data_IF_137048249149
#
_entry.id   IF_137048249149
#
_cell.length_a   1.000
_cell.length_b   1.000
_cell.length_c   1.000
_cell.angle_alpha   90.00
_cell.angle_beta   90.00
_cell.angle_gamma   90.00
#
_symmetry.space_group_name_H-M   'P 1'
#
loop_
_entity.id
_entity.type
_entity.pdbx_description
1 polymer ?
#
# COMPACT_ATOMS: atom_id res chain seq x y z
N UNK A 1 6.64 7.93 -22.54
CA UNK A 1 8.10 7.22 -21.86
C UNK A 1 7.43 5.77 -22.00
N UNK A 2 8.90 5.18 -21.85
CA UNK A 2 8.99 3.83 -21.26
C UNK A 2 9.03 3.34 -20.21
N UNK A 3 7.96 2.67 -19.53
CA UNK A 3 8.13 2.74 -18.02
C UNK A 3 7.77 1.23 -17.37
N UNK A 4 8.94 0.87 -16.68
CA UNK A 4 8.71 -0.61 -15.96
C UNK A 4 8.66 -0.30 -14.74
N UNK A 5 7.25 -0.96 -14.66
CA UNK A 5 6.74 -0.98 -13.12
C UNK A 5 7.32 -2.85 -12.62
N UNK A 6 8.00 -2.53 -11.48
CA UNK A 6 8.45 -3.86 -10.66
C UNK A 6 7.72 -4.08 -8.91
N UNK A 7 6.62 -5.11 -9.13
CA UNK A 7 6.30 -5.54 -8.05
C UNK A 7 6.60 -6.65 -7.24
N UNK A 8 6.85 -7.26 -6.22
CA UNK A 8 6.99 -8.56 -6.06
C UNK A 8 5.71 -9.81 -6.36
N UNK A 9 4.62 -9.53 -6.08
CA UNK A 9 3.49 -10.30 -6.29
C UNK A 9 2.12 -9.28 -6.11
N UNK A 10 1.06 -9.93 -7.31
CA UNK A 10 -0.49 -9.32 -7.10
C UNK A 10 -1.48 -10.03 -5.98
N UNK A 11 -1.56 -9.60 -5.01
CA UNK A 11 -2.40 -10.29 -4.21
C UNK A 11 -3.26 -9.10 -3.93
N UNK A 12 -4.36 -9.49 -3.31
CA UNK A 12 -5.20 -8.45 -2.41
C UNK A 12 -4.46 -7.91 -1.52
N UNK A 13 -4.26 -6.08 -1.52
CA UNK A 13 -3.96 -5.55 -1.13
C UNK A 13 -3.21 -3.65 -1.40
N UNK A 14 -3.22 -3.02 -0.42
CA UNK A 14 -2.92 -1.79 -1.02
C UNK A 14 -2.07 -1.23 -1.76
N UNK A 15 -0.54 -1.88 -1.41
CA UNK A 15 0.41 -1.80 -2.11
C UNK A 15 0.38 -2.07 -3.74
N UNK A 16 -0.75 -3.37 -3.69
CA UNK A 16 -0.90 -3.58 -5.42
C UNK A 16 -1.80 -3.33 -6.14
N UNK A 17 -2.89 -2.63 -5.49
CA UNK A 17 -4.10 -1.98 -6.10
C UNK A 17 -3.35 -0.76 -6.58
N UNK A 18 -2.84 0.53 -5.88
CA UNK A 18 -2.27 1.25 -6.15
C UNK A 18 -1.04 1.21 -7.30
N UNK A 19 -0.41 -0.15 -7.32
CA UNK A 19 0.17 0.10 -8.71
C UNK A 19 -0.43 -0.31 -9.85
N UNK A 20 -1.71 -0.96 -9.84
CA UNK A 20 -2.29 -1.12 -10.87
C UNK A 20 -3.24 0.40 -11.16
N UNK A 21 -3.28 1.03 -10.43
CA UNK A 21 -3.91 2.15 -10.63
C UNK A 21 -3.08 3.23 -10.90
N UNK A 22 -1.75 3.15 -10.47
CA UNK A 22 -0.95 3.67 -11.56
C UNK A 22 -0.45 3.52 -12.77
N UNK A 23 -0.20 2.16 -13.13
CA UNK A 23 0.16 1.18 -14.37
C UNK A 23 -1.31 1.81 -15.50
N UNK A 24 -2.64 1.90 -15.21
CA UNK A 24 -3.85 2.03 -15.88
C UNK A 24 -3.30 3.32 -16.26
N UNK A 25 -3.41 4.41 -15.44
CA UNK A 25 -3.67 5.49 -15.98
C UNK A 25 -2.50 6.51 -16.49
N UNK A 26 -1.52 6.13 -16.29
CA UNK A 26 -0.15 5.86 -17.04
C UNK A 26 -0.24 5.44 -18.10
N UNK A 27 -0.53 4.07 -18.87
CA UNK A 27 -0.94 3.66 -20.10
C UNK A 27 -2.04 4.42 -20.59
N UNK A 28 -3.24 5.18 -19.92
CA UNK A 28 -4.33 6.18 -20.35
C UNK A 28 -3.49 7.46 -20.68
N UNK A 29 -2.82 7.84 -20.10
CA UNK A 29 -1.47 9.09 -20.55
C UNK A 29 -0.73 8.84 -22.11
N UNK A 30 -0.74 8.02 -22.57
CA UNK A 30 -0.31 7.36 -23.69
C UNK A 30 1.21 6.76 -23.08
N UNK A 31 1.76 6.05 -21.91
CA UNK A 31 2.80 6.15 -21.96
C UNK A 31 3.24 4.46 -22.43
N UNK A 32 4.38 3.43 -22.58
CA UNK A 32 4.24 2.38 -23.08
C UNK A 32 4.40 1.75 -21.39
N UNK A 33 3.93 1.40 -20.64
CA UNK A 33 3.83 0.92 -19.48
C UNK A 33 4.11 -1.20 -19.68
N UNK A 34 5.21 -1.08 -18.52
CA UNK A 34 5.39 -2.65 -18.41
C UNK A 34 5.05 -2.72 -16.84
N UNK A 35 4.69 -3.92 -16.76
CA UNK A 35 4.13 -4.59 -14.82
C UNK A 35 4.99 -5.59 -14.68
N UNK A 36 5.95 -5.70 -13.97
CA UNK A 36 6.60 -6.67 -13.67
C UNK A 36 6.65 -7.44 -12.30
N UNK A 37 5.82 -8.42 -12.73
CA UNK A 37 5.67 -9.14 -11.28
C UNK A 37 6.50 -10.86 -10.80
N UNK A 38 6.03 -11.24 -9.56
CA UNK A 38 6.02 -12.48 -9.35
C UNK A 38 4.48 -13.43 -9.32
N UNK A 39 4.39 -14.82 -9.33
CA UNK A 39 3.67 -15.24 -9.62
C UNK A 39 2.60 -14.84 -7.70
N UNK A 40 1.52 -15.08 -8.00
CA UNK A 40 0.52 -15.08 -7.18
C UNK A 40 0.10 -16.47 -6.11
N UNK A 41 1.06 -16.81 -5.11
CA UNK A 41 0.64 -17.52 -4.66
C UNK A 41 0.58 -17.86 -2.96
N UNK A 42 -0.40 -17.75 -2.49
CA UNK A 42 -0.72 -17.74 -1.28
C UNK A 42 -2.50 -17.62 -1.06
N UNK A 43 -3.10 -17.72 -0.03
CA UNK A 43 -4.15 -17.58 0.78
C UNK A 43 -5.00 -16.05 0.21
N UNK A 44 -3.92 -15.00 -0.05
CA UNK A 44 -4.45 -13.63 0.12
C UNK A 44 -5.43 -13.02 -1.03
N UNK A 45 -5.82 -13.88 -2.00
CA UNK A 45 -6.24 -13.67 -3.13
C UNK A 45 -4.97 -13.14 -4.43
N UNK A 46 -6.21 -13.02 -5.24
CA UNK A 46 -5.22 -12.39 -6.54
C UNK A 46 -5.63 -11.47 -7.38
N UNK A 47 -5.12 -10.59 -7.71
CA UNK A 47 -5.13 -9.20 -8.70
C UNK A 47 -5.31 -8.83 -10.28
N UNK A 48 -4.63 -10.65 -10.78
CA UNK A 48 -3.81 -10.68 -11.84
C UNK A 48 -4.73 -10.66 -12.92
N UNK A 49 -6.01 -11.26 -12.61
CA UNK A 49 -7.17 -11.00 -14.00
C UNK A 49 -7.21 -9.42 -13.96
N UNK A 50 -7.40 -8.65 -12.91
CA UNK A 50 -7.50 -7.25 -12.84
C UNK A 50 -6.46 -6.45 -13.14
N UNK A 51 -5.15 -6.91 -13.93
CA UNK A 51 -4.29 -6.22 -14.39
C UNK A 51 -4.33 -6.83 -15.41
N UNK A 52 -5.15 -7.68 -16.39
CA UNK A 52 -4.72 -7.56 -17.71
C UNK A 52 -5.90 -6.94 -18.67
N UNK A 53 -5.78 -6.67 -19.46
CA UNK A 53 -6.66 -6.14 -20.40
C UNK A 53 -6.88 -4.57 -19.87
N UNK A 54 -5.87 -4.05 -19.58
CA UNK A 54 -5.57 -2.52 -18.93
C UNK A 54 -5.00 -1.39 -19.76
N UNK A 55 -4.55 -1.52 -20.96
CA UNK A 55 -3.73 -0.95 -21.26
C UNK A 55 -2.27 -1.08 -21.44
N UNK A 56 -1.93 -1.86 -20.55
CA UNK A 56 -0.24 -2.31 -19.89
C UNK A 56 0.34 -3.20 -20.27
N UNK A 57 1.46 -3.85 -20.58
CA UNK A 57 1.83 -5.25 -20.17
C UNK A 57 2.05 -5.92 -19.07
N UNK A 58 1.71 -7.13 -19.12
CA UNK A 58 2.14 -7.69 -17.54
C UNK A 58 2.73 -9.07 -17.89
N UNK A 59 4.31 -9.03 -17.18
CA UNK A 59 5.24 -9.60 -17.58
C UNK A 59 5.24 -10.27 -15.93
N UNK A 60 5.43 -11.92 -15.81
CA UNK A 60 5.37 -12.83 -14.27
C UNK A 60 6.55 -13.33 -14.87
N UNK A 61 7.76 -12.88 -13.57
CA UNK A 61 8.89 -13.31 -13.18
C UNK A 61 9.20 -15.01 -11.88
N UNK A 62 8.94 -16.20 -12.03
CA UNK A 62 8.39 -17.41 -11.53
C UNK A 62 9.56 -16.80 -10.52
N UNK A 63 10.48 -16.53 -10.23
CA UNK A 63 11.59 -16.84 -9.25
C UNK A 63 11.45 -15.25 -8.52
N UNK A 64 10.74 -14.35 -8.86
CA UNK A 64 10.41 -12.64 -7.83
C UNK A 64 9.41 -13.61 -6.86
N UNK A 65 9.43 -14.24 -5.56
CA UNK A 65 8.86 -14.65 -4.72
C UNK A 65 9.07 -13.83 -3.17
N UNK A 66 8.16 -13.76 -2.58
CA UNK A 66 8.08 -13.02 -1.11
C UNK A 66 9.39 -13.75 -0.26
N UNK A 67 8.86 -15.08 0.28
CA UNK A 67 10.18 -15.37 0.91
C UNK A 67 11.79 -15.12 0.51
N UNK A 68 12.56 -14.67 1.43
CA UNK A 68 14.11 -14.77 1.16
C UNK A 68 14.80 -15.91 0.82
N UNK A 69 15.19 -16.02 -0.16
CA UNK A 69 15.56 -17.24 -0.84
C UNK A 69 16.70 -17.18 -2.12
N UNK A 70 18.18 -17.35 -1.82
CA UNK A 70 19.44 -16.98 -2.75
C UNK A 70 18.91 -17.68 -3.56
N UNK A 71 18.28 -19.37 -3.81
CA UNK A 71 18.25 -20.11 -5.23
C UNK A 71 16.86 -19.34 -5.57
N UNK A 72 16.45 -18.40 -5.64
CA UNK A 72 15.25 -18.21 -6.38
C UNK A 72 15.83 -16.41 -6.55
N UNK A 73 16.65 -16.08 -5.71
CA UNK A 73 16.45 -14.03 -5.80
C UNK A 73 17.95 -14.14 -6.72
N UNK A 74 18.50 -14.86 -6.73
CA UNK A 74 19.75 -14.66 -7.71
C UNK A 74 19.68 -15.15 -9.04
N UNK A 75 18.55 -15.80 -9.45
CA UNK A 75 18.38 -16.61 -10.59
C UNK A 75 17.29 -15.32 -10.87
N UNK A 76 16.27 -14.64 -10.06
CA UNK A 76 15.26 -13.68 -10.21
C UNK A 76 16.05 -12.46 -10.73
N UNK A 77 17.14 -12.17 -9.92
CA UNK A 77 18.04 -10.56 -10.08
C UNK A 77 18.38 -10.79 -11.56
N UNK A 78 18.89 -12.17 -11.90
CA UNK A 78 19.57 -11.46 -13.23
C UNK A 78 18.06 -11.99 -14.23
N UNK A 79 16.91 -12.54 -14.18
CA UNK A 79 15.84 -12.40 -14.97
C UNK A 79 15.61 -11.13 -15.24
N UNK A 80 15.56 -10.01 -14.05
CA UNK A 80 14.43 -9.14 -14.12
C UNK A 80 15.79 -8.22 -14.69
N UNK A 81 17.10 -8.30 -14.64
CA UNK A 81 18.02 -7.41 -15.51
C UNK A 81 18.18 -7.83 -16.57
N UNK A 82 18.12 -9.05 -17.54
CA UNK A 82 17.88 -9.45 -18.84
C UNK A 82 16.52 -8.65 -19.52
N UNK A 83 15.64 -8.67 -18.62
CA UNK A 83 14.21 -8.57 -18.59
C UNK A 83 14.31 -6.49 -18.69
N UNK A 84 15.06 -5.92 -18.44
CA UNK A 84 15.09 -4.52 -18.61
C UNK A 84 15.95 -4.10 -19.30
N UNK A 85 17.25 -4.99 -20.06
CA UNK A 85 18.19 -4.84 -21.15
C UNK A 85 17.11 -5.13 -22.52
N UNK A 86 16.05 -6.10 -22.28
CA UNK A 86 15.43 -5.97 -23.68
C UNK A 86 14.15 -5.14 -23.77
N UNK A 87 13.89 -4.25 -22.69
CA UNK A 87 13.14 -3.24 -22.70
C UNK A 87 13.55 -1.97 -22.94
N UNK A 88 14.58 -1.64 -22.48
CA UNK A 88 15.31 -0.10 -22.62
C UNK A 88 14.38 0.74 -22.11
N UNK A 89 13.55 0.64 -20.80
CA UNK A 89 13.09 1.41 -20.40
C UNK A 89 13.41 3.17 -20.01
N UNK A 90 13.03 3.98 -20.15
CA UNK A 90 13.08 5.09 -19.21
C UNK A 90 13.30 5.70 -18.07
N UNK A 91 12.65 4.62 -17.53
CA UNK A 91 11.85 4.94 -16.24
C UNK A 91 12.13 3.45 -15.82
N UNK A 92 12.35 3.00 -14.37
CA UNK A 92 12.47 1.54 -13.49
C UNK A 92 11.74 2.19 -12.37
N UNK A 93 10.69 1.88 -12.31
CA UNK A 93 9.70 1.98 -10.99
C UNK A 93 9.35 0.74 -10.22
N UNK A 94 10.22 0.72 -8.58
CA UNK A 94 10.11 -0.57 -8.39
C UNK A 94 8.82 -0.27 -6.86
N UNK A 95 8.68 -0.91 -6.52
CA UNK A 95 7.07 -1.58 -5.54
C UNK A 95 7.20 -2.48 -4.19
N UNK A 96 7.43 -2.28 -3.23
CA UNK A 96 7.60 -3.26 -2.00
C UNK A 96 8.97 -3.63 -1.82
N UNK A 97 9.68 -3.84 -0.59
CA UNK A 97 11.03 -4.24 -0.33
C UNK A 97 11.35 -5.08 -1.03
N UNK A 98 10.94 -6.67 -1.56
CA UNK A 98 12.08 -7.18 -2.44
C UNK A 98 11.98 -6.86 -4.18
N UNK A 99 11.26 -6.53 -4.11
CA UNK A 99 11.18 -6.37 -6.31
C UNK A 99 12.06 -5.38 -5.97
N UNK A 100 11.78 -3.76 -4.80
CA UNK A 100 12.53 -2.73 -4.61
C UNK A 100 14.08 -3.13 -4.86
N UNK A 101 14.44 -3.98 -4.20
CA UNK A 101 15.53 -4.50 -3.75
C UNK A 101 16.21 -4.57 -5.24
N UNK A 102 15.90 -6.11 -5.79
CA UNK A 102 16.19 -6.61 -6.73
C UNK A 102 16.35 -5.52 -8.06
N UNK A 103 14.69 -4.79 -8.29
CA UNK A 103 15.24 -4.40 -9.45
C UNK A 103 15.80 -2.60 -9.27
N UNK A 104 16.14 -1.96 -7.94
CA UNK A 104 17.23 -1.15 -8.45
C UNK A 104 18.80 -1.35 -8.67
N UNK A 105 18.78 -2.83 -7.66
CA UNK A 105 20.14 -3.17 -8.54
C UNK A 105 20.00 -3.57 -10.11
N UNK A 106 19.38 -4.11 -10.17
CA UNK A 106 19.41 -4.88 -11.55
C UNK A 106 19.23 -3.24 -12.48
N UNK A 107 18.21 -2.72 -12.33
CA UNK A 107 18.35 -1.13 -13.13
C UNK A 107 19.39 -0.67 -13.32
N UNK A 108 20.90 0.07 -12.38
CA UNK A 108 22.01 0.17 -12.22
C UNK A 108 23.02 -0.66 -12.44
N UNK A 109 22.72 -1.83 -12.83
CA UNK A 109 23.58 -2.83 -13.32
C UNK A 109 23.47 -2.74 -14.74
N UNK A 110 22.48 -2.00 -15.70
CA UNK A 110 22.46 -2.16 -16.65
C UNK A 110 24.07 -1.03 -17.48
N UNK A 111 24.47 -1.59 -18.55
CA UNK A 111 25.57 -0.90 -19.02
C UNK A 111 25.15 -0.76 -20.89
N UNK A 112 24.37 0.22 -20.92
CA UNK A 112 24.21 0.34 -22.46
C UNK A 112 25.50 0.77 -23.32
N UNK A 113 26.27 -0.14 -23.61
CA UNK A 113 27.71 0.49 -24.64
C UNK A 113 27.83 -0.83 -25.10
N UNK A 114 27.97 -0.45 -26.96
CA UNK A 114 27.89 -0.76 -27.85
C UNK A 114 28.67 -2.36 -28.10
N UNK A 115 30.34 -1.87 -26.89
CA UNK A 115 31.22 -2.90 -26.46
C UNK A 115 30.77 -3.78 -25.65
N UNK A 116 29.44 -3.86 -25.36
CA UNK A 116 28.86 -5.63 -24.61
C UNK A 116 27.59 -5.92 -25.17
N UNK A 117 27.11 -5.16 -26.61
CA UNK A 117 26.90 -5.82 -27.40
C UNK A 117 27.06 -6.46 -28.05
N UNK A 118 28.44 -6.20 -28.91
CA UNK A 118 29.60 -7.20 -29.36
C UNK A 118 29.92 -8.52 -28.65
N UNK A 119 29.11 -9.27 -28.04
CA UNK A 119 29.55 -10.52 -27.25
C UNK A 119 30.52 -11.01 -27.68
N UNK A 120 30.78 -11.65 -26.95
CA UNK A 120 32.16 -12.89 -27.02
C UNK A 120 33.59 -12.02 -27.50
N UNK A 121 34.51 -12.03 -26.67
CA UNK A 121 35.70 -11.41 -27.31
C UNK A 121 36.17 -10.42 -26.19
N UNK A 122 37.10 -10.71 -25.21
CA UNK A 122 37.86 -9.87 -24.16
C UNK A 122 37.55 -9.19 -23.17
N UNK A 123 37.23 -9.83 -21.46
CA UNK A 123 37.08 -8.90 -20.06
C UNK A 123 38.31 -8.57 -19.86
N UNK A 124 39.21 -8.44 -20.94
CA UNK A 124 40.94 -7.19 -20.99
C UNK A 124 40.43 -5.94 -20.91
N UNK A 125 39.64 -6.32 -22.07
CA UNK A 125 39.13 -4.84 -22.49
C UNK A 125 38.23 -3.47 -21.72
N UNK A 126 37.30 -4.23 -21.21
CA UNK A 126 36.62 -3.91 -20.32
C UNK A 126 37.41 -3.07 -18.65
N UNK A 127 38.13 -3.94 -18.59
CA UNK A 127 39.52 -3.92 -16.86
C UNK A 127 39.97 -2.55 -17.66
N UNK A 128 40.78 -2.65 -18.67
CA UNK A 128 41.53 -1.46 -19.09
C UNK A 128 40.92 -0.11 -19.21
N UNK A 129 39.79 0.16 -19.41
CA UNK A 129 39.05 1.30 -19.97
C UNK A 129 38.32 1.80 -18.29
N UNK A 130 38.56 1.27 -17.55
CA UNK A 130 38.56 1.80 -15.95
C UNK A 130 39.32 2.36 -15.56
N UNK A 131 40.51 1.70 -16.02
CA UNK A 131 42.18 2.58 -15.51
C UNK A 131 42.67 3.79 -16.18
N UNK A 132 41.92 4.50 -17.45
CA UNK A 132 41.95 5.34 -17.86
C UNK A 132 41.19 6.52 -17.57
N UNK A 133 41.58 7.10 -16.88
CA UNK A 133 40.60 8.15 -16.00
C UNK A 133 41.12 9.82 -16.17
N UNK A 134 41.37 9.99 -17.47
CA UNK A 134 42.63 11.19 -18.08
C UNK A 134 42.79 11.55 -19.78
N UNK A 135 41.10 11.63 -20.09
CA UNK A 135 41.22 12.18 -21.52
C UNK A 135 39.94 12.41 -21.60
N UNK A 136 39.57 14.08 -22.54
CA UNK A 136 38.70 14.48 -22.71
C UNK A 136 37.42 14.02 -23.75
N UNK A 137 36.43 12.94 -23.44
CA UNK A 137 35.53 12.23 -24.23
C UNK A 137 34.23 13.27 -25.42
N UNK A 138 34.81 13.32 -26.19
CA UNK A 138 33.43 13.34 -27.21
C UNK A 138 32.70 12.44 -27.67
N UNK A 139 32.17 11.83 -27.27
CA UNK A 139 31.73 10.73 -27.25
C UNK A 139 30.14 10.86 -27.16
N UNK A 140 29.46 11.78 -28.41
CA UNK A 140 28.01 11.91 -28.35
C UNK A 140 26.73 10.37 -28.52
N UNK A 141 27.19 9.33 -28.19
CA UNK A 141 26.36 8.11 -27.90
C UNK A 141 26.36 7.71 -26.90
N UNK A 142 24.86 8.29 -26.40
CA UNK A 142 23.78 8.73 -25.38
C UNK A 142 23.96 7.09 -24.70
N UNK A 143 24.24 7.12 -23.49
CA UNK A 143 24.57 6.24 -22.34
C UNK A 143 23.01 6.54 -21.99
N UNK A 144 21.97 5.73 -22.60
CA UNK A 144 20.65 5.96 -21.45
C UNK A 144 20.28 4.63 -20.39
N UNK A 145 20.86 4.97 -19.04
CA UNK A 145 20.44 4.61 -17.85
C UNK A 145 19.06 5.14 -17.59
N UNK A 146 18.26 4.01 -17.19
CA UNK A 146 16.68 4.55 -17.06
C UNK A 146 16.93 5.23 -15.54
N UNK A 147 16.36 6.01 -15.20
CA UNK A 147 15.80 6.90 -13.99
C UNK A 147 15.10 5.89 -12.92
N UNK A 148 15.80 5.51 -11.78
CA UNK A 148 14.95 4.65 -10.82
C UNK A 148 14.38 5.28 -9.76
N UNK A 149 12.92 5.18 -9.27
CA UNK A 149 12.27 5.23 -9.06
C UNK A 149 11.74 4.49 -7.53
N UNK A 150 11.47 4.59 -6.50
CA UNK A 150 10.79 3.57 -5.29
C UNK A 150 9.67 3.97 -4.85
N UNK A 151 8.66 3.92 -4.83
CA UNK A 151 7.74 3.81 -3.93
C UNK A 151 7.70 2.94 -2.75
N UNK A 152 7.69 3.90 -1.61
CA UNK A 152 7.37 3.17 -0.38
C UNK A 152 5.61 3.04 0.67
N UNK A 153 5.43 1.82 0.46
CA UNK A 153 4.14 1.61 0.59
C UNK A 153 3.85 1.19 2.11
N UNK A 154 5.26 0.82 2.46
CA UNK A 154 5.29 0.47 3.82
C UNK A 154 6.80 -0.04 4.03
N UNK A 155 7.00 0.83 5.42
CA UNK A 155 8.69 0.16 5.63
C UNK A 155 8.98 -0.81 6.34
N UNK A 156 10.39 -1.72 5.57
CA UNK A 156 10.42 -3.24 6.00
C UNK A 156 10.90 -3.41 7.60
N UNK A 157 11.23 -2.55 8.60
CA UNK A 157 11.46 -2.17 9.97
C UNK A 157 10.39 -1.58 10.64
N UNK A 158 10.28 -2.12 11.83
CA UNK A 158 9.44 -1.55 12.66
C UNK A 158 9.67 -2.03 14.25
N UNK A 159 8.64 -1.00 15.03
CA UNK A 159 9.24 -1.72 16.70
C UNK A 159 8.80 -2.39 17.19
N UNK A 160 7.92 -3.59 16.57
CA UNK A 160 7.26 -4.77 16.59
C UNK A 160 8.38 -6.04 16.47
N UNK A 161 9.61 -5.53 16.10
CA UNK A 161 10.53 -7.00 15.67
C UNK A 161 11.73 -6.61 16.25
N UNK A 162 12.84 -7.22 16.18
CA UNK A 162 13.91 -7.61 16.57
C UNK A 162 15.03 -6.49 16.18
N UNK A 163 15.40 -5.69 17.02
CA UNK A 163 16.44 -4.92 16.83
C UNK A 163 17.59 -5.35 15.89
N UNK A 164 17.77 -6.09 15.48
CA UNK A 164 19.02 -6.95 14.59
C UNK A 164 18.51 -7.18 13.44
N UNK A 165 17.12 -7.76 13.30
CA UNK A 165 16.06 -7.37 11.83
C UNK A 165 16.33 -5.97 11.34
N UNK A 166 16.01 -5.17 12.20
CA UNK A 166 15.64 -3.57 11.67
C UNK A 166 16.87 -3.16 11.31
N UNK A 167 17.79 -3.46 12.27
CA UNK A 167 19.80 -3.04 11.32
C UNK A 167 19.06 -3.96 10.38
N UNK A 168 19.23 -5.06 10.14
CA UNK A 168 19.76 -5.43 8.62
C UNK A 168 19.00 -4.88 7.72
N UNK A 169 17.18 -4.72 7.80
CA UNK A 169 16.13 -4.08 6.96
C UNK A 169 17.53 -2.18 6.71
N UNK A 170 16.94 -1.91 7.94
CA UNK A 170 18.12 -0.64 7.31
C UNK A 170 18.92 -0.74 6.24
N UNK A 171 20.15 -1.53 7.07
CA UNK A 171 21.13 -1.20 6.04
C UNK A 171 21.09 -1.68 4.52
N UNK A 172 20.23 -2.43 4.34
CA UNK A 172 19.78 -3.41 3.11
C UNK A 172 19.19 -2.18 2.43
N UNK A 173 18.14 -1.54 2.93
CA UNK A 173 17.69 -0.11 2.29
C UNK A 173 18.34 0.55 2.09
N UNK A 174 19.65 0.90 3.01
CA UNK A 174 20.32 2.64 2.56
C UNK A 174 21.43 2.08 1.27
N UNK A 175 22.06 0.77 1.44
CA UNK A 175 22.64 0.31 0.31
C UNK A 175 21.65 0.56 -0.80
N UNK A 176 20.66 0.20 -1.10
CA UNK A 176 19.48 0.63 -2.58
C UNK A 176 18.93 1.90 -2.46
N UNK A 177 19.01 2.11 -1.99
CA UNK A 177 18.92 3.74 -1.54
C UNK A 177 20.03 4.75 -2.50
N UNK A 178 21.28 4.38 -2.28
CA UNK A 178 22.59 4.59 -2.77
C UNK A 178 22.33 4.64 -4.73
N UNK A 179 21.39 3.52 -5.35
CA UNK A 179 20.67 3.60 -6.32
C UNK A 179 19.49 4.03 -6.76
N UNK A 180 18.73 5.03 -6.48
CA UNK A 180 17.32 5.07 -6.55
C UNK A 180 17.70 6.88 -6.64
N UNK A 181 16.93 7.27 -7.99
CA UNK A 181 17.23 8.47 -8.42
C UNK A 181 16.03 9.55 -7.29
N UNK A 182 14.91 8.90 -7.12
CA UNK A 182 13.82 9.56 -6.13
C UNK A 182 12.90 8.16 -5.43
N UNK A 183 12.21 8.92 -4.81
CA UNK A 183 11.01 8.07 -3.88
C UNK A 183 10.01 8.98 -3.72
N UNK A 184 8.89 7.98 -3.88
CA UNK A 184 8.08 8.42 -3.66
C UNK A 184 7.16 7.62 -2.56
N UNK A 185 6.49 8.30 -1.51
CA UNK A 185 5.91 8.08 -0.24
C UNK A 185 4.12 7.61 -0.72
N UNK A 186 3.56 6.99 0.16
CA UNK A 186 2.27 6.80 0.26
C UNK A 186 1.50 7.86 1.51
N UNK A 187 2.59 8.20 1.83
CA UNK A 187 2.38 9.11 3.30
C UNK A 187 3.99 9.67 3.88
N UNK A 188 3.44 11.27 4.29
CA UNK A 188 4.61 12.17 4.55
C UNK A 188 4.75 11.33 6.21
N UNK A 189 4.33 10.71 6.53
CA UNK A 189 5.02 9.58 8.29
C UNK A 189 6.23 8.91 7.54
N UNK A 190 5.93 8.09 6.23
CA UNK A 190 6.89 7.11 5.71
C UNK A 190 8.41 7.94 5.10
N UNK A 191 7.99 9.11 4.73
CA UNK A 191 8.60 9.75 4.43
C UNK A 191 10.05 10.03 5.58
N UNK A 192 9.05 10.40 6.28
CA UNK A 192 9.77 11.13 7.99
C UNK A 192 10.56 9.81 8.54
N UNK A 193 10.01 8.93 8.99
CA UNK A 193 10.72 7.96 9.23
C UNK A 193 11.84 7.31 8.34
N UNK A 194 11.54 7.22 6.85
CA UNK A 194 12.42 6.80 5.88
C UNK A 194 14.16 7.57 6.43
N UNK A 195 13.55 8.48 5.99
CA UNK A 195 14.74 9.44 6.63
C UNK A 195 15.88 10.02 7.81
N UNK A 196 14.99 9.98 8.75
CA UNK A 196 15.36 10.03 9.80
C UNK A 196 16.41 8.43 10.21
N UNK A 197 16.17 7.24 9.66
CA UNK A 197 17.34 6.27 9.52
C UNK A 197 18.18 6.04 8.32
N UNK A 198 18.42 7.62 7.74
CA UNK A 198 19.22 7.35 6.54
C UNK A 198 18.89 7.01 5.25
N UNK A 199 17.65 6.53 4.91
CA UNK A 199 17.13 6.02 3.55
C UNK A 199 16.88 7.16 2.43
N UNK A 200 17.67 7.57 2.01
CA UNK A 200 17.88 8.74 0.93
C UNK A 200 18.19 9.89 1.48
N UNK A 201 17.48 11.18 0.98
CA UNK A 201 17.60 12.50 1.74
C UNK A 201 16.31 13.16 1.96
N UNK A 202 15.96 14.28 1.99
CA UNK A 202 14.19 14.55 2.24
C UNK A 202 14.00 15.13 0.59
N UNK A 203 14.78 15.90 0.18
CA UNK A 203 14.76 16.53 -1.39
C UNK A 203 14.65 15.39 -2.81
N UNK A 204 14.94 14.05 -1.99
CA UNK A 204 14.35 12.57 -2.99
C UNK A 204 12.99 12.57 -2.79
N UNK A 205 12.76 12.65 -2.34
CA UNK A 205 10.99 12.25 -1.74
C UNK A 205 10.03 13.16 -1.79
N UNK A 206 8.96 12.68 -2.44
CA UNK A 206 7.01 13.37 -2.70
C UNK A 206 6.22 12.22 -2.30
N UNK A 207 5.58 12.80 -1.71
CA UNK A 207 4.16 12.26 -1.21
C UNK A 207 2.96 12.08 -2.09
N UNK A 208 2.84 10.57 -2.73
CA UNK A 208 1.41 10.61 -3.66
C UNK A 208 1.14 9.52 -2.75
N UNK A 209 -0.05 10.03 -2.53
CA UNK A 209 -0.70 9.43 -1.36
C UNK A 209 -1.60 8.37 -2.01
N UNK A 210 -1.70 7.20 -1.05
CA UNK A 210 -2.29 6.11 -2.56
C UNK A 210 -4.06 5.95 -2.51
N UNK A 211 -4.27 5.92 -4.25
CA UNK A 211 -5.24 6.46 -4.54
C UNK A 211 -6.50 5.76 -3.76
N UNK A 212 -7.89 5.89 -3.76
CA UNK A 212 -8.36 5.57 -3.77
C UNK A 212 -9.96 5.47 -5.38
N UNK A 213 -10.47 4.31 -5.85
CA UNK A 213 -10.97 4.51 -7.05
C UNK A 213 -12.22 4.86 -6.27
N UNK A 214 -12.45 6.53 -6.13
CA UNK A 214 -13.83 7.03 -5.75
C UNK A 214 -14.71 6.81 -6.05
N UNK A 215 -15.11 6.52 -7.42
CA UNK A 215 -16.32 6.69 -7.85
C UNK A 215 -16.80 5.38 -7.20
N UNK A 216 -16.76 4.31 -6.77
CA UNK A 216 -16.76 2.79 -6.51
C UNK A 216 -17.19 3.48 -4.65
N UNK A 217 -16.42 4.28 -4.22
CA UNK A 217 -16.70 4.70 -2.39
C UNK A 217 -17.64 5.74 -3.04
N UNK A 218 -18.07 6.38 -3.58
CA UNK A 218 -18.84 7.80 -3.65
C UNK A 218 -20.20 6.86 -4.10
N UNK A 219 -20.15 6.25 -4.64
CA UNK A 219 -21.83 6.10 -5.57
C UNK A 219 -22.98 5.50 -4.13
N UNK A 220 -23.72 6.12 -4.24
CA UNK A 220 -24.96 5.97 -3.05
C UNK A 220 -25.14 4.19 -3.16
N UNK A 221 -25.23 3.74 -2.26
CA UNK A 221 -25.87 2.52 -2.30
C UNK A 221 -26.95 2.61 -2.00
N UNK A 222 -28.18 1.83 -2.47
CA UNK A 222 -29.58 1.83 -2.45
C UNK A 222 -29.86 1.26 -1.32
N UNK A 223 -30.83 1.53 -0.22
CA UNK A 223 -31.41 1.40 1.18
C UNK A 223 -31.80 -0.10 1.23
N UNK A 224 -32.19 -0.96 -0.25
CA UNK A 224 -32.59 -2.02 0.29
C UNK A 224 -31.36 -3.06 -0.37
N UNK A 225 -30.55 -2.53 -1.01
CA UNK A 225 -29.01 -3.45 -0.99
C UNK A 225 -28.59 -3.45 0.47
N UNK A 226 -28.49 -1.78 1.18
CA UNK A 226 -27.59 -2.10 2.54
C UNK A 226 -28.57 -2.75 3.51
N UNK A 227 -29.99 -3.03 3.42
CA UNK A 227 -30.78 -3.57 4.42
C UNK A 227 -30.65 -5.46 3.84
N UNK A 228 -30.29 -5.83 2.46
CA UNK A 228 -30.19 -7.10 2.49
C UNK A 228 -28.61 -7.51 3.00
N UNK A 229 -27.87 -6.72 3.07
CA UNK A 229 -26.16 -6.60 3.64
C UNK A 229 -26.39 -7.00 5.03
N UNK A 230 -27.28 -6.47 5.76
CA UNK A 230 -27.39 -6.28 6.86
C UNK A 230 -28.03 -7.59 7.81
N UNK A 231 -29.33 -7.86 6.99
CA UNK A 231 -29.70 -9.58 7.18
C UNK A 231 -29.01 -10.18 6.92
N UNK A 232 -28.39 -9.89 5.53
CA UNK A 232 -26.85 -11.70 5.41
C UNK A 232 -26.25 -11.85 6.70
N UNK A 233 -25.88 -10.52 6.69
CA UNK A 233 -24.69 -10.59 8.65
C UNK A 233 -25.39 -10.82 9.70
N UNK A 234 -26.45 -10.80 10.09
CA UNK A 234 -27.64 -10.76 11.31
C UNK A 234 -27.16 -9.57 12.29
N UNK A 235 -26.84 -7.94 11.08
CA UNK A 235 -27.16 -7.15 12.06
C UNK A 235 -28.60 -6.17 11.94
N UNK A 236 -29.38 -5.76 12.93
CA UNK A 236 -30.65 -5.33 12.87
C UNK A 236 -30.54 -3.81 12.15
N UNK A 237 -31.90 -3.53 11.98
CA UNK A 237 -31.93 -1.88 11.27
C UNK A 237 -31.73 -0.82 12.15
N UNK A 238 -31.46 -1.18 13.38
CA UNK A 238 -31.64 -0.08 14.38
C UNK A 238 -30.16 0.06 14.95
N UNK A 239 -29.17 -1.00 15.04
CA UNK A 239 -27.55 -1.51 15.08
C UNK A 239 -27.55 0.03 14.90
N UNK A 240 -26.25 0.19 15.19
CA UNK A 240 -24.81 1.09 15.27
C UNK A 240 -23.77 -0.10 15.42
N UNK A 241 -23.69 0.04 13.53
CA UNK A 241 -22.76 -0.60 13.40
C UNK A 241 -21.25 -0.32 13.47
N UNK A 242 -20.44 -0.75 14.02
CA UNK A 242 -18.94 -0.16 13.60
C UNK A 242 -17.96 -1.55 13.20
N UNK A 243 -17.60 -1.20 12.12
CA UNK A 243 -16.57 -1.87 11.15
C UNK A 243 -15.30 -1.72 11.20
N UNK A 244 -14.62 -2.61 11.01
CA UNK A 244 -13.27 -2.63 10.69
C UNK A 244 -12.79 -3.48 9.49
N UNK A 245 -12.42 -2.90 8.32
CA UNK A 245 -12.06 -3.70 7.52
C UNK A 245 -10.02 -3.67 7.22
N UNK A 246 -9.84 -4.69 7.58
CA UNK A 246 -8.56 -5.40 7.65
C UNK A 246 -8.42 -6.95 7.79
N UNK A 247 -7.16 -7.49 7.50
CA UNK A 247 -6.71 -8.92 7.76
C UNK A 247 -6.66 -9.33 8.84
N UNK A 248 -7.02 -10.58 9.05
CA UNK A 248 -7.22 -10.67 10.59
C UNK A 248 -5.70 -12.21 10.93
N UNK A 249 -4.86 -10.78 10.92
CA UNK A 249 -3.43 -11.13 11.42
C UNK A 249 -2.79 -10.08 12.43
N UNK A 250 -1.98 -10.59 13.11
CA UNK A 250 -0.99 -9.90 14.25
C UNK A 250 -0.85 -8.44 13.53
N UNK A 251 -0.74 -7.24 14.65
CA UNK A 251 -0.72 -5.93 14.50
C UNK A 251 -1.89 -4.87 13.57
N UNK A 252 -2.74 -6.03 13.34
CA UNK A 252 -4.20 -5.46 13.03
C UNK A 252 -5.09 -4.79 13.81
N UNK A 253 -4.85 -5.02 15.30
CA UNK A 253 -5.19 -4.53 16.79
C UNK A 253 -6.97 -5.07 16.61
N UNK A 254 -7.27 -6.09 16.18
CA UNK A 254 -8.50 -6.31 16.38
C UNK A 254 -8.59 -7.25 17.91
N UNK A 255 -7.79 -7.33 18.02
CA UNK A 255 -7.59 -7.77 20.34
C UNK A 255 -8.18 -6.72 21.10
N UNK A 256 -7.79 -5.10 20.57
CA UNK A 256 -7.51 -3.95 21.18
C UNK A 256 -9.61 -3.62 20.96
N UNK A 257 -10.13 -3.80 20.02
CA UNK A 257 -11.43 -3.85 19.29
C UNK A 257 -12.49 -5.04 20.13
N UNK A 258 -11.84 -5.60 20.35
CA UNK A 258 -12.81 -6.69 21.20
C UNK A 258 -12.93 -6.39 22.73
N UNK A 259 -11.90 -6.16 22.90
CA UNK A 259 -11.72 -6.11 24.33
C UNK A 259 -12.72 -4.15 24.65
N UNK A 260 -12.71 -3.43 23.96
CA UNK A 260 -13.75 -2.53 24.20
C UNK A 260 -14.51 -2.66 23.97
N UNK A 261 -15.32 -3.38 22.76
CA UNK A 261 -16.23 -4.16 22.68
C UNK A 261 -16.99 -4.87 23.94
N UNK A 262 -16.34 -5.70 24.47
CA UNK A 262 -16.48 -6.08 25.73
C UNK A 262 -17.26 -5.02 27.06
N UNK A 263 -16.31 -3.81 26.85
CA UNK A 263 -16.99 -2.73 28.06
C UNK A 263 -17.78 -1.81 27.33
N UNK A 264 -17.92 -1.90 25.88
CA UNK A 264 -19.25 -1.18 25.25
C UNK A 264 -20.40 -1.99 25.68
N UNK A 265 -20.63 -3.29 25.32
CA UNK A 265 -21.39 -4.02 25.54
C UNK A 265 -22.41 -4.05 26.65
N UNK A 266 -21.88 -3.73 27.72
CA UNK A 266 -22.65 -3.35 28.78
C UNK A 266 -23.02 -1.90 28.78
N UNK A 267 -22.86 -0.84 28.07
CA UNK A 267 -23.58 0.27 27.77
C UNK A 267 -24.43 0.63 27.11
N UNK A 268 -24.18 -0.33 25.88
CA UNK A 268 -24.86 0.21 24.71
C UNK A 268 -25.90 -1.49 24.18
N UNK A 269 -26.71 -1.62 24.14
CA UNK A 269 -27.80 -3.02 23.49
C UNK A 269 -27.71 -2.57 22.41
N UNK A 270 -27.30 -1.88 21.53
CA UNK A 270 -27.91 -1.79 20.16
C UNK A 270 -26.75 -1.53 19.23
N UNK A 271 -25.63 -1.81 19.39
CA UNK A 271 -24.05 -1.34 19.18
C UNK A 271 -23.37 -3.11 18.58
N UNK A 272 -22.82 -3.24 16.97
CA UNK A 272 -22.55 -4.52 16.61
C UNK A 272 -21.30 -4.22 16.16
N UNK A 273 -20.31 -5.06 15.81
CA UNK A 273 -18.56 -5.08 15.29
C UNK A 273 -19.01 -5.79 14.49
N UNK A 274 -18.51 -5.39 13.45
CA UNK A 274 -18.67 -5.96 11.75
C UNK A 274 -16.56 -6.03 11.04
N UNK A 275 -16.40 -7.03 11.57
CA UNK A 275 -15.11 -7.30 11.22
C UNK A 275 -15.53 -7.85 9.83
N UNK A 276 -14.56 -7.23 8.30
CA UNK A 276 -14.27 -7.58 7.29
C UNK A 276 -13.37 -7.61 6.77
N UNK A 277 -13.01 -9.44 6.38
CA UNK A 277 -11.85 -9.86 6.36
C UNK A 277 -11.09 -11.25 6.93
N UNK A 278 -10.37 -11.85 6.42
CA UNK A 278 -9.90 -13.19 6.69
C UNK A 278 -8.46 -12.88 6.95
N UNK A 279 -7.86 -14.21 8.07
CA UNK A 279 -6.68 -14.35 7.92
C UNK A 279 -6.51 -15.35 9.30
N UNK A 280 -5.17 -15.62 9.48
CA UNK A 280 -4.59 -16.96 10.14
C UNK A 280 -5.12 -16.77 11.66
N UNK A 281 -5.44 -15.45 11.78
CA UNK A 281 -6.31 -15.21 13.66
C UNK A 281 -7.79 -15.48 13.23
N UNK A 282 -8.25 -15.41 12.56
CA UNK A 282 -9.48 -15.77 11.77
C UNK A 282 -10.60 -16.53 13.18
N UNK A 283 -10.32 -18.00 13.78
CA UNK A 283 -11.08 -18.37 14.57
C UNK A 283 -10.23 -18.08 16.24
N UNK A 284 -9.43 -18.06 16.15
CA UNK A 284 -8.63 -17.04 17.16
C UNK A 284 -10.11 -15.80 18.23
N UNK A 285 -9.87 -15.23 17.20
CA UNK A 285 -11.15 -13.86 17.62
C UNK A 285 -12.40 -14.48 17.65
N UNK A 286 -12.74 -15.42 16.69
CA UNK A 286 -14.41 -15.96 16.24
C UNK A 286 -14.38 -16.74 18.03
N UNK A 287 -13.06 -17.79 18.29
CA UNK A 287 -13.30 -18.19 19.83
C UNK A 287 -13.73 -17.08 20.99
N UNK A 288 -12.20 -16.12 21.16
CA UNK A 288 -12.22 -15.07 22.18
C UNK A 288 -13.72 -14.27 21.84
N UNK A 289 -14.54 -13.77 20.87
CA UNK A 289 -16.07 -13.16 20.93
C UNK A 289 -16.86 -14.17 21.93
N UNK A 290 -16.70 -15.55 21.31
CA UNK A 290 -17.89 -17.17 21.97
C UNK A 290 -17.18 -16.43 23.80
N UNK A 291 -16.01 -16.74 24.31
CA UNK A 291 -15.50 -17.00 25.37
C UNK A 291 -15.98 -15.82 26.39
N UNK A 292 -15.89 -13.94 26.07
CA UNK A 292 -16.41 -13.22 26.12
C UNK A 292 -17.70 -12.99 25.89
N UNK A 293 -18.77 -13.49 25.83
CA UNK A 293 -20.38 -14.01 25.63
C UNK A 293 -20.77 -12.59 24.23
N UNK A 294 -19.84 -12.22 23.60
CA UNK A 294 -19.89 -11.13 22.51
C UNK A 294 -20.07 -12.21 21.20
N UNK A 295 -20.55 -13.35 20.90
CA UNK A 295 -20.90 -13.82 19.29
C UNK A 295 -21.94 -13.16 18.67
N UNK A 296 -23.12 -12.63 19.45
CA UNK A 296 -24.32 -12.00 19.12
C UNK A 296 -23.28 -10.48 18.74
N UNK A 297 -22.54 -10.07 19.16
CA UNK A 297 -22.78 -8.64 19.13
C UNK A 297 -21.04 -8.49 18.14
N UNK A 298 -19.98 -9.42 17.86
CA UNK A 298 -18.77 -9.04 16.93
C UNK A 298 -19.55 -10.37 15.31
N UNK A 299 -19.31 -9.23 14.37
CA UNK A 299 -19.82 -10.19 13.48
C UNK A 299 -18.54 -10.38 12.47
N UNK A 300 -18.30 -11.75 11.26
CA UNK A 300 -17.31 -12.14 10.69
C UNK A 300 -17.64 -12.19 9.10
N UNK A 301 -17.41 -10.92 8.57
CA UNK A 301 -17.58 -11.34 7.13
C UNK A 301 -16.94 -12.33 5.95
N UNK A 302 -15.73 -12.47 6.60
CA UNK A 302 -14.71 -13.32 6.07
C UNK A 302 -13.94 -12.33 4.75
N UNK A 303 -13.20 -13.12 4.00
CA UNK A 303 -12.81 -11.74 2.51
C UNK A 303 -14.19 -11.67 1.72
N UNK A 304 -14.20 -10.41 1.76
CA UNK A 304 -15.29 -9.64 0.69
C UNK A 304 -14.43 -9.41 -0.45
N UNK A 305 -14.72 -9.73 -2.10
CA UNK A 305 -14.42 -9.11 -2.98
C UNK A 305 -14.32 -7.90 -2.53
N UNK A 306 -13.66 -6.83 -3.53
CA UNK A 306 -13.03 -5.31 -3.35
C UNK A 306 -13.85 -4.45 -3.84
N UNK A 307 -15.36 -4.92 -4.86
CA UNK A 307 -16.84 -4.38 -4.91
C UNK A 307 -17.59 -4.18 -3.98
N UNK A 308 -17.69 -5.14 -2.64
CA UNK A 308 -18.48 -5.47 -1.87
C UNK A 308 -17.54 -4.54 -0.78
N UNK A 309 -16.63 -4.12 -0.54
CA UNK A 309 -16.06 -3.38 0.15
C UNK A 309 -16.79 -2.12 0.47
N UNK A 310 -17.47 -1.36 -0.26
CA UNK A 310 -18.50 -0.06 -0.15
C UNK A 310 -19.46 0.09 0.51
N UNK A 311 -20.32 -1.40 0.04
CA UNK A 311 -21.11 -1.65 0.91
C UNK A 311 -20.97 -1.87 2.13
N UNK A 312 -20.14 -2.76 2.65
CA UNK A 312 -19.95 -3.02 3.67
C UNK A 312 -19.78 -1.96 4.90
N UNK A 313 -19.09 -1.30 4.24
CA UNK A 313 -18.67 0.66 5.21
C UNK A 313 -19.56 1.44 5.13
N UNK A 314 -20.82 1.50 3.82
CA UNK A 314 -21.99 1.57 3.69
C UNK A 314 -23.15 1.51 4.63
N UNK A 315 -23.39 -0.18 4.99
CA UNK A 315 -24.18 -0.33 5.85
C UNK A 315 -23.39 -0.44 7.09
N UNK A 316 -22.44 0.29 7.76
CA UNK A 316 -21.85 0.70 8.93
C UNK A 316 -21.97 1.92 9.10
N UNK A 317 -21.87 2.73 10.21
CA UNK A 317 -22.23 3.99 10.81
C UNK A 317 -20.70 4.75 10.52
N UNK A 318 -19.42 3.49 11.55
CA UNK A 318 -18.55 4.07 12.03
C UNK A 318 -17.07 3.30 11.47
N UNK A 319 -15.81 3.76 11.04
CA UNK A 319 -14.95 2.46 10.90
C UNK A 319 -14.12 2.83 12.39
N UNK A 320 -13.93 1.67 12.36
CA UNK A 320 -12.86 1.51 13.66
C UNK A 320 -11.56 0.66 13.22
N UNK A 321 -10.32 1.35 13.76
CA UNK A 321 -9.01 1.28 12.57
C UNK A 321 -7.76 1.11 13.64
N UNK A 322 -7.66 -0.15 14.48
CA UNK A 322 -6.51 -0.28 15.10
C UNK A 322 -5.20 -0.94 15.01
N UNK A 323 -4.77 -0.71 13.81
CA UNK A 323 -4.05 -1.35 13.27
C UNK A 323 -2.75 -0.46 14.21
N UNK A 324 -1.21 -1.90 14.28
CA UNK A 324 -0.44 -0.80 15.31
C UNK A 324 0.87 -0.53 13.78
N UNK A 325 0.18 -0.97 13.01
CA UNK A 325 1.45 -0.53 11.89
C UNK A 325 1.33 -0.45 10.30
N UNK A 326 0.99 0.21 9.57
CA UNK A 326 1.01 0.82 8.35
C UNK A 326 1.48 1.45 7.81
N UNK A 327 1.61 1.67 6.36
CA UNK A 327 2.01 2.87 5.54
C UNK A 327 1.41 3.97 5.30
N UNK A 328 0.20 4.44 5.22
CA UNK A 328 -0.87 4.58 4.84
C UNK A 328 -2.21 3.44 4.77
N UNK A 329 -3.38 3.61 5.94
CA UNK A 329 -4.00 2.21 6.06
C UNK A 329 -5.53 3.09 5.18
N UNK A 330 -5.62 2.67 3.92
CA UNK A 330 -6.86 3.00 2.75
C UNK A 330 -7.87 2.66 3.09
N UNK A 331 -8.11 1.94 4.30
CA UNK A 331 -9.66 2.09 4.72
C UNK A 331 -10.21 3.39 5.50
N UNK A 332 -9.39 4.12 6.21
CA UNK A 332 -9.80 5.34 6.51
C UNK A 332 -9.91 6.21 5.37
N UNK A 333 -9.40 6.76 4.39
CA UNK A 333 -9.86 7.80 3.54
C UNK A 333 -11.49 6.87 2.58
N UNK A 334 -11.36 5.44 2.30
CA UNK A 334 -12.28 4.58 1.87
C UNK A 334 -13.35 4.92 2.49
N UNK A 335 -13.60 4.84 4.04
CA UNK A 335 -14.77 5.17 5.07
C UNK A 335 -15.37 6.24 4.82
N UNK A 336 -14.16 7.78 4.39
CA UNK A 336 -14.51 8.93 4.35
C UNK A 336 -15.25 9.49 3.60
N UNK A 337 -14.93 8.61 2.06
CA UNK A 337 -15.28 8.68 0.98
C UNK A 337 -16.75 8.01 1.18
N UNK A 338 -16.93 7.10 2.00
CA UNK A 338 -18.46 6.67 2.06
C UNK A 338 -19.61 7.55 2.87
N UNK A 339 -18.91 8.78 3.37
CA UNK A 339 -19.47 9.59 4.62
C UNK A 339 -19.62 9.19 5.52
N UNK A 340 -18.38 8.05 6.09
CA UNK A 340 -18.16 7.39 7.42
C UNK A 340 -17.06 7.88 8.43
N UNK A 341 -17.03 8.32 9.74
CA UNK A 341 -15.97 9.07 10.34
C UNK A 341 -15.13 7.66 10.70
N UNK A 342 -13.91 7.57 11.80
CA UNK A 342 -13.32 6.92 11.56
C UNK A 342 -12.34 7.19 13.07
N UNK A 343 -12.38 6.35 13.66
CA UNK A 343 -11.82 6.28 14.91
C UNK A 343 -10.40 5.40 14.53
N UNK A 344 -9.28 5.61 14.85
CA UNK A 344 -8.32 4.93 14.25
C UNK A 344 -6.57 5.17 15.21
N UNK A 345 -6.26 4.39 15.26
CA UNK A 345 -5.19 4.45 16.35
C UNK A 345 -4.01 5.37 15.63
N UNK A 346 -2.87 6.15 16.31
CA UNK A 346 -2.07 7.00 15.73
C UNK A 346 -0.91 6.47 15.22
N UNK A 347 -0.88 6.13 14.24
CA UNK A 347 0.49 5.10 13.94
C UNK A 347 0.75 5.56 12.44
N UNK A 348 1.95 5.85 11.76
CA UNK A 348 2.19 6.12 10.44
C UNK A 348 0.99 7.49 9.93
N UNK A 349 0.63 6.65 8.52
CA UNK A 349 0.30 7.90 8.01
C UNK A 349 -1.44 8.09 8.62
N UNK A 350 -1.58 7.68 9.76
CA UNK A 350 -3.30 7.77 10.17
C UNK A 350 -3.67 9.35 10.52
N UNK A 351 -2.69 10.39 11.27
CA UNK A 351 -2.69 11.55 11.19
C UNK A 351 -3.02 12.48 10.00
N UNK A 352 -2.60 11.86 9.03
CA UNK A 352 -3.02 12.45 7.24
C UNK A 352 -4.13 12.11 6.65
N UNK A 353 -4.98 11.61 7.69
CA UNK A 353 -6.64 11.26 6.72
C UNK A 353 -7.33 11.77 7.90
N UNK A 354 -7.33 11.26 9.52
CA UNK A 354 -8.26 11.26 10.90
C UNK A 354 -7.38 12.57 11.29
N UNK A 355 -8.60 13.33 11.68
CA UNK A 355 -8.47 14.75 12.85
C UNK A 355 -9.62 15.23 13.51
N UNK A 356 -9.40 16.22 13.96
CA UNK A 356 -10.63 16.42 15.10
C UNK A 356 -12.11 16.53 14.47
N UNK A 357 -12.14 16.97 12.68
CA UNK A 357 -13.26 16.97 11.80
C UNK A 357 -13.56 15.88 11.19
N UNK A 358 -12.99 15.09 11.03
CA UNK A 358 -13.18 13.59 10.32
C UNK A 358 -13.34 12.73 11.22
N UNK A 359 -13.16 12.50 12.52
CA UNK A 359 -12.44 11.26 13.62
C UNK A 359 -11.88 11.27 14.76
N UNK A 360 -11.46 10.62 15.50
CA UNK A 360 -10.57 10.43 16.28
C UNK A 360 -9.52 10.06 16.43
N UNK A 361 -8.31 10.21 16.98
CA UNK A 361 -6.67 9.72 16.96
C UNK A 361 -6.82 9.52 18.06
N UNK A 362 -6.53 7.85 18.35
CA UNK A 362 -6.14 7.25 19.73
C UNK A 362 -4.94 6.56 19.96
N UNK A 363 -4.41 7.05 20.90
CA UNK A 363 -2.88 6.52 21.54
C UNK A 363 -3.02 5.24 21.41
N UNK A 364 -1.87 4.57 20.71
CA UNK A 364 -1.75 3.05 20.06
C UNK A 364 -2.00 2.31 21.94
N UNK A 365 -2.75 1.00 21.21
CA UNK A 365 -3.34 0.11 22.16
C UNK A 365 -3.97 0.87 23.42
N UNK A 366 -3.93 2.37 24.03
CA UNK A 366 -5.35 2.73 24.94
C UNK A 366 -6.73 2.34 24.21
N UNK A 367 -6.90 1.15 25.14
CA UNK A 367 -8.29 0.47 25.28
C UNK A 367 -9.27 1.76 25.82
N UNK A 368 -8.88 2.75 26.82
CA UNK A 368 -9.97 3.37 27.57
C UNK A 368 -10.14 5.15 26.36
N UNK A 369 -9.32 5.18 25.64
CA UNK A 369 -9.27 6.29 25.00
C UNK A 369 -10.38 5.50 24.03
N UNK A 370 -10.16 4.46 23.37
CA UNK A 370 -11.22 3.79 22.05
C UNK A 370 -12.08 3.55 22.67
N UNK A 371 -12.45 3.26 23.88
CA UNK A 371 -14.11 3.28 24.25
C UNK A 371 -14.72 4.59 24.54
N UNK A 372 -14.15 5.09 25.11
CA UNK A 372 -14.95 6.88 24.96
C UNK A 372 -15.02 7.70 23.33
N UNK A 373 -14.08 7.08 22.39
CA UNK A 373 -14.28 7.69 21.57
C UNK A 373 -15.20 6.88 20.42
N UNK A 374 -15.45 5.83 20.55
CA UNK A 374 -16.15 4.60 20.40
C UNK A 374 -17.96 4.92 20.84
N UNK A 375 -17.77 5.53 22.31
CA UNK A 375 -19.38 5.63 22.68
C UNK A 375 -19.88 6.71 22.13
N UNK A 376 -18.85 8.10 22.31
CA UNK A 376 -19.40 9.08 21.80
C UNK A 376 -19.72 8.97 20.59
N UNK A 377 -19.52 8.73 19.76
CA UNK A 377 -20.14 8.26 18.20
C UNK A 377 -20.87 7.32 18.19
N UNK A 378 -21.40 5.98 19.37
CA UNK A 378 -22.23 5.62 19.29
C UNK A 378 -23.48 6.17 20.14
N UNK A 379 -23.73 7.45 20.92
CA UNK A 379 -24.55 8.18 21.32
C UNK A 379 -25.30 9.30 20.68
N UNK A 380 -23.90 9.84 19.70
CA UNK A 380 -24.35 10.79 18.89
C UNK A 380 -24.36 10.67 17.65
N UNK A 381 -25.68 10.27 16.98
CA UNK A 381 -26.23 10.30 15.25
C UNK A 381 -25.55 11.73 14.71
N UNK A 382 -25.52 12.71 14.80
CA UNK A 382 -25.80 13.94 14.47
C UNK A 382 -23.90 14.12 14.52
N UNK A 383 -23.28 14.04 15.24
CA UNK A 383 -22.04 14.06 15.28
C UNK A 383 -21.27 13.03 14.00
N UNK A 384 -21.38 12.09 14.00
CA UNK A 384 -21.63 10.56 12.81
C UNK A 384 -21.58 11.52 11.76
N UNK A 385 -22.91 11.72 11.62
CA UNK A 385 -22.81 12.70 9.90
C UNK A 385 -22.08 13.84 9.68
N UNK A 386 -22.14 14.78 10.86
CA UNK A 386 -21.15 15.98 10.65
C UNK A 386 -19.72 15.07 10.18
N UNK A 387 -19.40 14.59 11.21
CA UNK A 387 -17.88 14.01 10.81
C UNK A 387 -17.99 13.70 9.84
N UNK A 388 -18.81 12.76 8.98
CA UNK A 388 -18.67 11.67 7.82
C UNK A 388 -18.91 12.54 6.86
N UNK A 389 -19.50 13.62 6.90
CA UNK A 389 -19.50 14.53 5.50
C UNK A 389 -18.65 15.85 5.21
N UNK A 390 -17.57 15.81 6.59
CA UNK A 390 -16.19 16.83 6.84
C UNK A 390 -15.07 15.66 5.92
N UNK A 391 -15.25 15.05 6.68
CA UNK A 391 -14.46 13.55 6.15
C UNK A 391 -14.36 12.90 4.66
N UNK A 392 -15.61 12.53 4.29
CA UNK A 392 -15.61 12.85 2.72
C UNK A 392 -15.21 14.26 1.67
N UNK A 393 -15.50 15.38 2.23
CA UNK A 393 -15.02 16.53 1.43
C UNK A 393 -13.35 16.15 1.73
N UNK A 394 -12.45 16.44 2.71
CA UNK A 394 -10.98 16.36 2.86
C UNK A 394 -10.38 15.13 2.33
N UNK A 395 -10.75 14.45 1.91
CA UNK A 395 -10.25 13.04 1.19
C UNK A 395 -10.40 12.88 -0.35
N UNK A 396 -11.60 13.73 -0.63
CA UNK A 396 -12.10 13.71 -2.14
C UNK A 396 -11.03 13.84 -3.32
N UNK A 397 -10.05 14.81 -3.29
CA UNK A 397 -9.29 15.17 -4.03
C UNK A 397 -7.66 15.11 -3.62
N UNK A 398 -7.47 14.94 -2.42
CA UNK A 398 -6.16 14.28 -1.70
C UNK A 398 -5.93 12.67 -2.33
N UNK A 399 -6.74 11.77 -2.10
CA UNK A 399 -6.77 10.29 -2.33
C UNK A 399 -7.23 10.22 -3.98
N UNK A 400 -7.98 10.83 -5.07
CA UNK A 400 -8.45 11.15 -6.40
C UNK A 400 -6.99 10.44 -6.99
N UNK A 401 -7.40 9.10 -7.89
CA UNK A 401 -6.60 8.21 -8.61
C UNK A 401 -5.61 9.64 -9.64
N UNK A 402 -6.11 10.47 -10.15
CA UNK A 402 -5.40 11.87 -10.86
C UNK A 402 -4.31 12.34 -10.54
N UNK A 403 -4.37 12.51 -9.11
CA UNK A 403 -4.06 13.54 -8.16
C UNK A 403 -2.47 12.85 -7.73
N UNK A 404 -2.58 11.57 -7.36
CA UNK A 404 -1.71 10.68 -7.30
C UNK A 404 -0.35 10.78 -8.54
N UNK A 405 -1.28 9.85 -10.11
CA UNK A 405 -0.82 9.81 -11.20
C UNK A 405 0.16 11.01 -11.28
N UNK A 406 -0.52 12.29 -11.46
CA UNK A 406 0.04 13.30 -12.01
C UNK A 406 1.30 13.97 -11.42
N UNK A 407 1.34 13.68 -9.94
CA UNK A 407 2.60 13.93 -8.98
C UNK A 407 4.07 12.84 -9.26
N UNK A 408 3.08 11.47 -9.47
CA UNK A 408 4.11 10.52 -10.18
C UNK A 408 4.67 10.58 -11.61
N UNK A 409 4.23 11.01 -12.79
CA UNK A 409 4.53 11.66 -13.62
C UNK A 409 5.24 12.95 -13.68
N UNK A 410 5.04 13.96 -12.99
CA UNK A 410 5.60 14.98 -12.74
C UNK A 410 7.57 14.61 -12.32
N UNK A 411 7.12 13.30 -11.26
CA UNK A 411 8.31 13.29 -10.88
C UNK A 411 9.22 13.20 -11.99
N UNK A 412 8.45 11.83 -13.02
CA UNK A 412 9.46 11.03 -13.93
C UNK A 412 9.96 12.07 -15.21
N UNK A 413 9.09 13.23 -15.68
CA UNK A 413 8.95 14.01 -16.25
C UNK A 413 10.64 15.01 -15.70
N UNK A 414 10.53 15.37 -14.66
CA UNK A 414 11.59 16.06 -13.96
C UNK A 414 13.43 15.53 -14.03
N UNK A 415 12.63 13.76 -13.53
CA UNK A 415 14.25 13.42 -13.82
C UNK A 415 14.66 13.11 -15.33
N UNK A 416 13.74 13.38 -16.21
CA UNK A 416 14.34 12.50 -17.38
C UNK A 416 14.60 14.44 -18.14
N UNK A 417 13.80 15.02 -17.53
CA UNK A 417 14.28 16.97 -18.46
C UNK A 417 15.69 17.41 -17.93
N UNK A 418 16.30 16.51 -16.54
CA UNK A 418 17.40 16.80 -15.98
C UNK A 418 18.70 16.08 -16.76
N UNK A 419 18.26 15.27 -17.61
CA UNK A 419 19.24 14.06 -18.35
C UNK A 419 19.56 14.50 -19.66
#
# INVERSE_FOLDING_TARGET
MKIVHIITRLILGGAQENTLITCKLLAQQGHDVTLVTGPALGPEGELFNQAQGQGYKVIVVDRLRRAINPINDIPGYFLIKKLLKQLQPDIVHTHSAKAGILGRFAARALCHCEACEAGRGNLNRCVLRLLRRSAPRNDKVGRHKPAVVHTLHGLAFHPYQSEALNKFYIAVEKSAAKRTDFFISVADAMTAQATAVGIGRPEQYVTAYSAIDEDYFLEPISQQRRNDFRRKYGLSEDAVVLVTVARLFMLKGHEYIIESAKELSKRFDNCVWLFVGDGNLSEHYKQQARELGLADRIKFTGLLPPSQIPLAIQSSDMLVHCSLREGLARTLPQAMLCGRPAISFDVDGAREVVNEKTGWLIEPKNVEQLIEACADLIENAELRRKLGEQGKESVKEKFAPDTMVDTIEEVYRNLLGQR
#
